data_IF_487623663639
#
_entry.id   IF_487623663639
#
_cell.length_a   1.000
_cell.length_b   1.000
_cell.length_c   1.000
_cell.angle_alpha   90.00
_cell.angle_beta   90.00
_cell.angle_gamma   90.00
#
_symmetry.space_group_name_H-M   'P 1'
#
loop_
_entity.id
_entity.type
_entity.pdbx_description
1 polymer ?
#
# COMPACT_ATOMS: atom_id res chain seq x y z
N UNK A 1 5.19 -16.58 0.20
CA UNK A 1 4.01 -16.15 0.83
C UNK A 1 3.84 -15.06 -0.18
N UNK A 2 2.88 -15.12 -0.63
CA UNK A 2 2.67 -14.46 -2.08
C UNK A 2 2.35 -12.49 -1.97
N UNK A 3 3.03 -12.11 -2.72
CA UNK A 3 3.51 -10.80 -3.04
C UNK A 3 1.87 -9.96 -2.41
N UNK A 4 0.66 -9.95 -2.48
CA UNK A 4 -0.18 -9.44 -2.88
C UNK A 4 -0.49 -9.68 -1.69
N UNK A 5 -0.72 -10.74 -0.74
CA UNK A 5 -1.24 -10.71 0.70
C UNK A 5 -0.54 -9.53 1.70
N UNK A 6 0.98 -9.80 1.20
CA UNK A 6 1.33 -8.47 2.39
C UNK A 6 1.44 -7.04 1.71
N UNK A 7 1.12 -6.91 0.59
CA UNK A 7 0.27 -5.34 0.21
C UNK A 7 -0.90 -5.23 0.31
N UNK A 8 -1.77 -6.01 0.41
CA UNK A 8 -3.26 -5.77 1.95
C UNK A 8 -2.83 -5.71 3.08
N UNK A 9 -2.22 -6.09 3.71
CA UNK A 9 -1.83 -6.61 5.42
C UNK A 9 -1.24 -4.95 5.66
N UNK A 10 -0.32 -4.97 4.55
CA UNK A 10 0.75 -3.17 4.56
C UNK A 10 -0.94 -1.82 4.22
N UNK A 11 -1.38 -2.18 3.45
CA UNK A 11 -2.60 -1.32 3.33
C UNK A 11 -3.30 -1.30 3.85
N UNK A 12 -3.99 -2.38 4.92
CA UNK A 12 -4.84 -2.16 6.21
C UNK A 12 -4.02 -1.32 7.20
N UNK A 13 -3.14 -1.49 7.74
CA UNK A 13 -2.28 -1.50 8.36
C UNK A 13 -2.13 0.29 8.44
N UNK A 14 -1.84 0.85 6.97
CA UNK A 14 -1.95 2.52 6.35
C UNK A 14 -3.68 3.03 6.98
N UNK A 15 -4.46 2.43 6.66
CA UNK A 15 -6.20 2.68 6.66
C UNK A 15 -6.05 2.89 8.43
N UNK A 16 -5.99 2.13 9.13
CA UNK A 16 -5.85 2.12 10.54
C UNK A 16 -5.44 3.03 11.12
N UNK A 17 -3.99 3.49 10.76
CA UNK A 17 -3.29 4.33 11.52
C UNK A 17 -3.37 5.78 10.56
N UNK A 18 -3.71 6.16 9.55
CA UNK A 18 -3.73 7.65 9.02
C UNK A 18 -5.35 7.64 8.25
N UNK A 19 -6.16 6.74 8.02
CA UNK A 19 -7.29 6.74 7.47
C UNK A 19 -7.33 7.49 5.95
N UNK A 20 -7.87 8.45 5.55
CA UNK A 20 -8.07 8.65 4.24
C UNK A 20 -6.39 9.57 3.60
N UNK A 21 -5.50 9.66 4.34
CA UNK A 21 -4.01 9.81 4.19
C UNK A 21 -3.18 8.85 4.15
N UNK A 22 -3.73 7.32 3.88
CA UNK A 22 -3.28 6.14 3.73
C UNK A 22 -2.40 6.14 2.63
N UNK A 23 -3.03 6.44 1.51
CA UNK A 23 -2.57 6.80 0.26
C UNK A 23 -1.21 7.38 -0.18
N UNK A 24 -1.52 8.79 0.56
CA UNK A 24 -0.35 9.26 0.57
C UNK A 24 0.87 8.79 1.39
N UNK A 25 0.92 8.37 2.66
CA UNK A 25 1.65 7.66 2.96
C UNK A 25 2.59 6.39 2.39
N UNK A 26 1.78 5.97 1.83
CA UNK A 26 2.03 5.23 0.55
C UNK A 26 2.77 5.37 -0.54
N UNK A 27 2.33 6.19 -1.32
CA UNK A 27 3.35 7.22 -1.98
C UNK A 27 4.06 7.33 -1.64
N UNK A 28 4.45 8.30 -0.23
CA UNK A 28 5.74 8.92 0.43
C UNK A 28 6.84 7.71 0.49
N UNK A 29 6.19 6.55 0.54
CA UNK A 29 7.43 5.10 0.87
C UNK A 29 7.96 4.70 -0.08
N UNK A 30 6.76 4.28 -1.41
CA UNK A 30 7.33 4.12 -2.91
C UNK A 30 8.20 5.58 -3.45
N UNK A 31 7.84 6.90 -2.80
CA UNK A 31 8.88 7.74 -3.19
C UNK A 31 10.36 7.26 -2.84
N UNK A 32 10.37 7.20 -1.66
CA UNK A 32 11.94 6.63 -0.99
C UNK A 32 12.39 6.14 -1.32
N UNK A 33 11.25 4.55 -1.38
CA UNK A 33 12.35 3.06 -2.13
C UNK A 33 12.83 3.36 -3.28
N UNK A 34 11.99 3.85 -4.28
CA UNK A 34 12.68 4.51 -5.74
C UNK A 34 13.57 6.04 -5.62
N UNK A 35 13.65 6.17 -4.91
CA UNK A 35 15.17 6.91 -4.77
C UNK A 35 16.14 6.41 -3.73
N UNK A 36 16.34 5.26 -3.52
CA UNK A 36 17.20 4.45 -2.91
C UNK A 36 17.39 3.30 -4.36
N UNK A 37 16.78 3.35 -5.09
CA UNK A 37 16.81 2.34 -5.94
C UNK A 37 16.24 1.19 -6.64
N UNK A 38 15.79 0.87 -5.19
CA UNK A 38 15.19 -0.83 -4.81
C UNK A 38 13.65 -1.03 -5.32
N UNK A 39 13.74 -1.30 -6.39
CA UNK A 39 13.20 -1.88 -7.32
C UNK A 39 11.72 -2.57 -7.11
N UNK A 40 12.20 -3.39 -5.96
CA UNK A 40 11.09 -4.92 -5.52
C UNK A 40 10.49 -3.74 -4.48
N UNK A 41 11.39 -3.25 -3.68
CA UNK A 41 10.26 -2.37 -2.21
C UNK A 41 9.30 -1.34 -3.27
N UNK A 42 10.23 -0.66 -4.21
CA UNK A 42 9.21 -0.17 -5.78
C UNK A 42 7.61 -0.91 -5.78
N UNK A 43 7.76 -1.60 -6.21
CA UNK A 43 7.13 -2.75 -6.76
C UNK A 43 5.89 -2.70 -5.66
N UNK A 44 5.87 -3.56 -4.33
CA UNK A 44 5.35 -3.37 -3.20
C UNK A 44 4.67 -2.42 -3.07
N UNK A 45 4.80 -1.45 -2.93
CA UNK A 45 4.46 -0.30 -2.80
C UNK A 45 3.48 0.51 -3.79
N UNK A 46 3.87 -0.35 -4.96
CA UNK A 46 3.11 0.54 -6.18
C UNK A 46 1.78 -0.89 -5.97
N UNK A 47 1.92 -2.16 -5.39
CA UNK A 47 0.50 -3.00 -5.43
C UNK A 47 0.06 -2.29 -3.64
N UNK A 48 0.41 -1.66 -2.83
CA UNK A 48 -0.29 -0.99 -1.72
C UNK A 48 -0.72 0.25 -2.28
N UNK A 49 -0.61 0.85 -2.71
CA UNK A 49 -1.38 2.03 -3.52
C UNK A 49 -2.49 1.51 -4.27
N UNK A 50 -2.54 0.77 -5.04
CA UNK A 50 -3.62 0.86 -6.19
C UNK A 50 -4.40 -0.31 -5.02
N UNK A 51 -4.20 -0.89 -4.00
CA UNK A 51 -4.83 -1.85 -3.24
C UNK A 51 -6.14 -0.41 -2.56
N UNK A 52 -5.54 0.73 -1.84
CA UNK A 52 -5.34 1.89 -1.60
C UNK A 52 -6.73 2.71 -2.40
N UNK A 53 -6.53 3.00 -3.78
CA UNK A 53 -7.43 3.38 -4.60
C UNK A 53 -8.19 3.02 -4.71
N UNK A 54 -7.89 1.44 -5.63
CA UNK A 54 -9.22 1.30 -6.39
C UNK A 54 -10.27 0.50 -4.68
N UNK A 55 -10.24 0.96 -3.48
CA UNK A 55 -10.63 0.77 -2.63
C UNK A 55 -10.90 -0.42 -2.12
N UNK A 56 -10.97 -1.09 -0.94
CA UNK A 56 -11.53 -2.47 -0.30
C UNK A 56 -13.09 -2.25 -0.36
N UNK A 57 -13.79 -3.20 -1.19
CA UNK A 57 -15.03 -3.14 -1.88
C UNK A 57 -15.88 -3.40 -0.23
N UNK A 58 -16.68 -2.73 -0.20
CA UNK A 58 -17.60 -3.17 1.21
C UNK A 58 -17.87 -4.58 1.90
N UNK A 59 -17.81 -5.29 0.95
CA UNK A 59 -17.83 -6.90 0.86
C UNK A 59 -16.60 -7.34 1.84
N UNK A 60 -15.62 -6.46 1.47
CA UNK A 60 -13.93 -7.02 1.98
C UNK A 60 -13.86 -6.70 3.37
N UNK A 61 -14.58 -5.96 4.20
CA UNK A 61 -14.99 -5.40 6.09
C UNK A 61 -15.35 -6.00 6.37
N UNK A 62 -16.29 -7.28 5.95
CA UNK A 62 -17.25 -8.14 6.83
C UNK A 62 -16.54 -9.20 6.90
#
# INVERSE_FOLDING_TARGET
MSDNQSARDAAMTLLAQYGEDASVIATLRAAEVAAMGDAEALAHWDAVIAFLETGPTSEQLN
#
